data_IF_428767572671
#
_entry.id   IF_428767572671
#
_cell.length_a   1.000
_cell.length_b   1.000
_cell.length_c   1.000
_cell.angle_alpha   90.00
_cell.angle_beta   90.00
_cell.angle_gamma   90.00
#
_symmetry.space_group_name_H-M   'P 1'
#
loop_
_entity.id
_entity.type
_entity.pdbx_description
1 polymer ?
#
# COMPACT_ATOMS: atom_id res chain seq x y z
N UNK A 1 -10.18 -20.29 23.27
CA UNK A 1 -8.68 -18.92 23.00
C UNK A 1 -7.54 -19.52 23.40
N UNK A 2 -6.73 -18.93 22.68
CA UNK A 2 -5.37 -19.30 23.26
C UNK A 2 -5.12 -18.67 24.80
N UNK A 3 -4.19 -19.05 25.12
CA UNK A 3 -4.17 -18.67 26.41
C UNK A 3 -2.94 -17.39 26.54
N UNK A 4 -3.45 -16.54 28.25
CA UNK A 4 -2.86 -15.29 28.03
C UNK A 4 -1.12 -15.99 27.60
N UNK A 5 -0.59 -17.03 27.98
CA UNK A 5 0.81 -17.36 27.65
C UNK A 5 1.76 -17.09 26.41
N UNK A 6 0.61 -17.52 25.60
CA UNK A 6 0.80 -16.94 24.14
C UNK A 6 0.54 -15.50 23.27
N UNK A 7 -0.13 -14.40 23.92
CA UNK A 7 -0.56 -13.35 23.87
C UNK A 7 0.48 -11.84 24.36
N UNK A 8 1.15 -12.64 25.51
CA UNK A 8 2.02 -11.27 25.62
C UNK A 8 3.40 -11.78 26.97
N UNK A 9 4.14 -12.33 25.73
CA UNK A 9 5.38 -12.46 26.24
C UNK A 9 6.93 -11.53 26.16
N UNK A 10 7.92 -11.63 27.46
CA UNK A 10 9.07 -10.94 27.20
C UNK A 10 9.84 -11.49 25.62
N UNK A 11 10.59 -10.58 25.44
CA UNK A 11 11.39 -10.94 24.33
C UNK A 11 12.29 -12.27 24.69
N UNK A 12 12.62 -13.13 23.31
CA UNK A 12 12.79 -14.60 23.64
C UNK A 12 14.37 -14.45 23.97
N UNK A 13 14.84 -15.46 24.66
CA UNK A 13 16.11 -15.57 24.89
C UNK A 13 17.34 -16.36 23.80
N UNK A 14 17.18 -15.26 22.61
CA UNK A 14 18.46 -15.41 21.49
C UNK A 14 19.78 -16.13 22.15
N UNK A 15 20.03 -17.36 20.85
CA UNK A 15 21.47 -17.48 21.06
C UNK A 15 22.14 -16.03 20.38
N UNK A 16 23.98 -16.71 20.66
CA UNK A 16 24.69 -15.45 20.18
C UNK A 16 24.32 -14.97 18.66
N UNK A 17 24.39 -16.19 17.52
CA UNK A 17 24.08 -16.27 16.21
C UNK A 17 23.00 -15.57 15.86
N UNK A 18 21.79 -16.41 16.69
CA UNK A 18 20.57 -15.24 16.31
C UNK A 18 20.36 -14.13 16.70
N UNK A 19 21.02 -13.50 17.81
CA UNK A 19 21.22 -12.22 17.82
C UNK A 19 21.81 -11.24 16.87
N UNK A 20 22.94 -11.81 16.49
CA UNK A 20 23.31 -11.65 15.31
C UNK A 20 22.44 -10.87 14.07
N UNK A 21 21.66 -12.23 13.75
CA UNK A 21 21.09 -11.94 12.53
C UNK A 21 19.12 -11.08 12.99
N UNK A 22 19.14 -10.98 13.96
CA UNK A 22 17.60 -10.33 14.14
C UNK A 22 17.64 -9.11 14.12
N UNK A 23 16.70 -8.12 13.70
CA UNK A 23 16.60 -7.32 13.30
C UNK A 23 17.34 -6.62 12.01
N UNK A 24 18.13 -7.83 10.94
CA UNK A 24 18.55 -7.27 9.75
C UNK A 24 17.54 -6.82 8.86
N UNK A 25 17.89 -5.56 8.01
CA UNK A 25 17.38 -5.16 7.48
C UNK A 25 17.79 -4.90 5.91
N UNK A 26 16.90 -5.42 5.34
CA UNK A 26 17.29 -6.51 3.91
C UNK A 26 16.09 -5.37 2.38
N UNK A 27 16.65 -4.69 1.53
CA UNK A 27 15.84 -4.23 0.46
C UNK A 27 15.94 -4.95 -0.56
N UNK A 28 14.57 -5.61 -0.50
CA UNK A 28 14.44 -6.62 -1.27
C UNK A 28 13.85 -6.35 -2.79
N UNK A 29 13.10 -5.22 -3.19
CA UNK A 29 12.85 -5.16 -4.23
C UNK A 29 13.25 -2.89 -4.18
N UNK A 30 14.11 -2.51 -4.93
CA UNK A 30 14.55 -1.78 -5.10
C UNK A 30 14.10 -0.73 -6.66
N UNK A 31 13.21 -0.46 -6.81
CA UNK A 31 12.70 0.72 -7.74
C UNK A 31 12.84 1.89 -7.16
N UNK A 32 13.73 2.53 -6.86
CA UNK A 32 14.66 4.22 -6.17
C UNK A 32 14.89 4.69 -4.95
N UNK A 33 14.85 5.81 -4.75
CA UNK A 33 15.12 6.14 -3.16
C UNK A 33 13.52 6.29 -2.49
N UNK A 34 13.73 6.11 -1.49
CA UNK A 34 12.81 6.51 -0.40
C UNK A 34 11.60 7.36 -0.45
N UNK A 35 12.47 8.06 -0.52
CA UNK A 35 11.77 9.75 -0.53
C UNK A 35 10.57 9.33 -1.50
N UNK A 36 10.54 8.74 -3.24
CA UNK A 36 9.57 8.80 -3.61
C UNK A 36 9.03 7.74 -4.24
N UNK A 37 9.37 6.78 -3.14
CA UNK A 37 8.70 5.22 -3.52
C UNK A 37 8.23 5.17 -1.84
N UNK A 38 6.91 4.21 -1.98
CA UNK A 38 5.93 3.56 -1.40
C UNK A 38 6.77 2.18 -0.54
N UNK A 39 7.79 2.66 0.22
CA UNK A 39 8.22 1.69 0.94
C UNK A 39 7.13 0.38 1.74
N UNK A 40 7.44 -0.92 1.75
CA UNK A 40 6.66 -1.70 1.98
C UNK A 40 7.86 -2.52 2.99
N UNK A 41 7.37 -2.54 4.33
CA UNK A 41 7.90 -3.54 5.59
C UNK A 41 7.50 -4.74 5.67
N UNK A 42 8.19 -5.69 4.96
CA UNK A 42 7.66 -6.83 5.87
C UNK A 42 8.87 -7.45 7.21
N UNK A 43 7.93 -8.25 8.15
CA UNK A 43 8.46 -8.04 8.97
C UNK A 43 8.02 -10.22 9.39
N UNK A 44 8.93 -10.71 9.52
CA UNK A 44 8.52 -12.03 9.79
C UNK A 44 8.23 -12.19 11.33
N UNK A 45 7.31 -13.39 11.50
CA UNK A 45 7.16 -14.01 12.81
C UNK A 45 7.19 -15.48 12.86
N UNK A 46 7.34 -15.95 14.01
CA UNK A 46 7.80 -17.65 13.98
C UNK A 46 8.43 -17.81 13.12
N UNK A 47 9.53 -17.39 12.44
CA UNK A 47 10.63 -18.16 11.55
C UNK A 47 12.61 -17.96 12.40
N UNK A 48 12.70 -19.25 13.19
CA UNK A 48 14.20 -19.26 13.39
C UNK A 48 15.31 -18.79 13.23
N UNK A 49 16.02 -18.57 13.43
CA UNK A 49 17.74 -18.23 12.72
C UNK A 49 17.66 -18.86 11.26
N UNK A 50 17.51 -19.99 11.53
CA UNK A 50 17.89 -21.43 10.49
C UNK A 50 16.73 -21.41 9.32
N UNK A 51 15.36 -20.26 9.57
CA UNK A 51 14.64 -20.21 8.46
C UNK A 51 14.57 -19.05 7.74
N UNK A 52 15.53 -17.76 7.98
CA UNK A 52 15.55 -16.81 7.35
C UNK A 52 15.46 -16.79 6.07
N UNK A 53 15.85 -17.98 5.39
CA UNK A 53 15.82 -17.72 3.96
C UNK A 53 14.94 -17.96 3.26
N UNK A 54 13.84 -18.94 4.45
CA UNK A 54 12.73 -19.39 4.15
C UNK A 54 11.39 -18.10 4.15
N UNK A 55 11.58 -17.51 5.29
CA UNK A 55 11.59 -16.30 5.10
C UNK A 55 11.01 -14.96 4.16
N UNK A 56 12.18 -14.85 3.74
CA UNK A 56 12.75 -14.53 2.31
C UNK A 56 12.22 -14.62 1.31
N UNK A 57 12.32 -15.96 1.04
CA UNK A 57 11.36 -16.80 -0.12
C UNK A 57 9.80 -16.56 -0.20
N UNK A 58 9.42 -16.81 1.39
CA UNK A 58 8.15 -16.28 1.52
C UNK A 58 7.68 -14.58 1.37
N UNK A 59 8.36 -14.26 1.46
CA UNK A 59 8.15 -12.56 1.29
C UNK A 59 8.07 -12.23 -0.12
N UNK A 60 9.07 -12.87 -1.00
CA UNK A 60 9.02 -13.22 -2.70
C UNK A 60 7.64 -13.36 -3.13
N UNK A 61 7.47 -14.39 -2.84
CA UNK A 61 6.05 -15.18 -3.41
C UNK A 61 5.13 -14.43 -2.43
N UNK A 62 4.79 -14.05 -1.70
CA UNK A 62 3.73 -13.20 -1.42
C UNK A 62 3.64 -11.68 -1.97
N UNK A 63 4.88 -10.82 -2.03
CA UNK A 63 4.72 -9.89 -2.89
C UNK A 63 4.30 -9.90 -4.00
N UNK A 64 4.83 -11.07 -4.37
CA UNK A 64 4.43 -11.59 -6.48
C UNK A 64 3.16 -11.44 -6.17
N UNK A 65 1.97 -12.05 -5.15
CA UNK A 65 0.74 -12.30 -5.21
C UNK A 65 -0.10 -11.07 -4.74
N UNK A 66 0.40 -10.20 -4.16
CA UNK A 66 -0.12 -8.80 -3.78
C UNK A 66 0.14 -7.97 -5.25
N UNK A 67 1.27 -7.79 -6.28
CA UNK A 67 1.25 -7.13 -7.18
C UNK A 67 1.07 -8.31 -7.95
N UNK A 68 0.11 -9.02 -8.38
CA UNK A 68 -0.46 -9.88 -9.68
C UNK A 68 -1.99 -9.12 -9.22
N UNK A 69 -2.36 -8.07 -8.19
CA UNK A 69 -3.75 -7.39 -8.44
C UNK A 69 -3.72 -6.18 -8.63
N UNK A 70 -4.70 -6.20 -9.54
CA UNK A 70 -4.59 -4.30 -9.97
C UNK A 70 -5.71 -3.52 -8.68
N UNK A 71 -4.42 -2.40 -8.14
CA UNK A 71 -3.51 -1.51 -8.95
C UNK A 71 -2.01 -1.69 -8.93
N UNK A 72 -1.79 -3.10 -7.99
CA UNK A 72 -0.51 -3.40 -7.92
C UNK A 72 0.02 -3.54 -9.09
N UNK A 73 0.05 -4.38 -9.90
CA UNK A 73 0.31 -5.07 -11.16
C UNK A 73 0.23 -3.50 -11.78
N UNK A 74 0.01 -2.54 -12.14
CA UNK A 74 0.16 -1.70 -13.02
C UNK A 74 1.34 -0.75 -12.34
N UNK A 75 1.44 -0.27 -11.22
CA UNK A 75 1.81 0.31 -10.57
C UNK A 75 3.08 -0.08 -9.22
N UNK A 76 4.12 -1.74 -9.53
CA UNK A 76 4.28 -1.88 -8.92
C UNK A 76 5.33 -1.51 -9.13
N UNK A 77 6.65 -0.26 -9.81
CA UNK A 77 7.81 0.29 -9.59
C UNK A 77 7.49 1.31 -8.92
N UNK A 78 6.13 1.59 -8.36
CA UNK A 78 6.52 2.84 -7.31
C UNK A 78 6.43 2.32 -5.78
N UNK A 79 6.68 0.98 -5.95
CA UNK A 79 7.03 0.49 -4.44
C UNK A 79 8.71 -0.18 -4.27
N UNK A 80 9.13 -0.11 -2.63
CA UNK A 80 10.26 -0.34 -2.74
C UNK A 80 9.39 -1.78 -1.58
N UNK A 81 10.52 -2.68 -1.45
CA UNK A 81 10.12 -3.79 -0.93
C UNK A 81 11.36 -4.18 0.42
N UNK A 82 11.49 -4.26 1.07
CA UNK A 82 12.10 -4.26 2.39
C UNK A 82 11.91 -5.64 3.57
N UNK A 83 12.85 -6.16 4.25
CA UNK A 83 12.36 -6.96 5.12
C UNK A 83 13.40 -7.07 6.30
N UNK A 84 12.63 -7.00 7.48
CA UNK A 84 13.11 -7.18 9.03
C UNK A 84 13.26 -8.19 9.42
N UNK A 85 14.28 -8.95 9.46
CA UNK A 85 14.40 -10.56 10.10
C UNK A 85 14.05 -10.46 11.79
N UNK A 86 12.47 -10.66 12.16
CA UNK A 86 12.87 -10.42 13.66
C UNK A 86 12.97 -12.02 14.10
N UNK A 87 13.75 -12.34 14.45
CA UNK A 87 14.32 -13.83 15.10
C UNK A 87 13.51 -14.01 15.90
N UNK A 88 12.68 -15.17 15.97
CA UNK A 88 11.75 -16.25 16.62
C UNK A 88 12.45 -17.38 17.93
N UNK A 89 12.19 -17.60 18.87
CA UNK A 89 13.26 -18.56 19.69
C UNK A 89 12.00 -20.19 18.88
N UNK A 90 11.10 -19.98 18.24
CA UNK A 90 10.45 -21.19 18.16
C UNK A 90 9.37 -20.91 16.72
N UNK A 91 9.88 -22.50 15.86
CA UNK A 91 9.03 -21.94 14.70
C UNK A 91 7.56 -22.65 15.05
N UNK A 92 6.94 -21.69 13.54
CA UNK A 92 5.31 -21.54 13.98
C UNK A 92 4.86 -20.50 15.41
N UNK A 93 3.12 -20.47 14.89
CA UNK A 93 3.17 -19.43 15.54
C UNK A 93 1.71 -19.91 16.78
N UNK A 94 1.45 -19.13 17.50
CA UNK A 94 0.58 -19.62 18.78
C UNK A 94 -0.85 -19.82 17.94
N UNK A 95 -1.80 -20.96 18.70
CA UNK A 95 -3.09 -21.19 18.06
C UNK A 95 -2.82 -22.47 16.45
N UNK A 96 -1.92 -23.00 16.37
CA UNK A 96 -1.73 -23.34 15.41
C UNK A 96 -0.73 -24.60 16.21
N UNK A 97 -1.29 -25.79 15.71
CA UNK A 97 -2.67 -26.56 14.79
C UNK A 97 -3.71 -25.87 15.43
N UNK A 98 -3.96 -26.09 17.21
CA UNK A 98 -5.22 -25.89 18.22
C UNK A 98 -4.65 -24.66 18.90
N UNK A 99 -6.22 -24.28 19.32
CA UNK A 99 -5.77 -22.67 20.23
C UNK A 99 -5.13 -23.02 21.57
N UNK A 100 -4.48 -24.17 22.34
CA UNK A 100 -3.46 -24.17 23.21
C UNK A 100 -2.46 -24.37 22.86
N UNK A 101 -1.78 -24.72 21.71
CA UNK A 101 -0.33 -24.17 20.97
C UNK A 101 0.14 -22.61 21.89
N UNK A 102 1.07 -23.04 22.41
CA UNK A 102 1.93 -21.82 22.42
C UNK A 102 3.36 -21.89 21.96
N UNK A 103 3.58 -20.99 21.38
CA UNK A 103 4.89 -20.83 20.59
C UNK A 103 5.23 -19.43 21.35
N UNK A 104 6.72 -19.31 21.41
CA UNK A 104 7.68 -18.06 21.64
C UNK A 104 8.06 -17.70 20.68
N UNK A 105 7.74 -16.81 19.96
CA UNK A 105 7.88 -16.06 18.85
C UNK A 105 7.97 -14.55 18.83
N UNK A 106 8.83 -13.82 18.07
CA UNK A 106 9.63 -12.54 18.05
C UNK A 106 8.38 -11.51 18.06
N UNK A 107 7.24 -11.49 17.57
CA UNK A 107 6.43 -10.76 17.70
C UNK A 107 5.01 -11.12 18.15
N UNK A 108 5.30 -12.41 18.80
CA UNK A 108 3.92 -12.31 19.42
C UNK A 108 2.66 -13.01 18.91
N UNK A 109 2.75 -13.39 17.48
CA UNK A 109 1.59 -13.74 16.50
C UNK A 109 0.85 -14.90 17.23
N UNK A 110 -0.37 -14.59 16.93
CA UNK A 110 -1.36 -15.84 17.47
C UNK A 110 -2.45 -15.86 16.36
N UNK A 111 -3.37 -16.54 16.37
CA UNK A 111 -4.23 -17.19 16.25
C UNK A 111 -5.55 -17.14 17.12
N UNK A 112 -7.07 -16.73 16.96
CA UNK A 112 -8.21 -17.20 17.96
C UNK A 112 -8.10 -15.92 18.51
N UNK A 113 -7.58 -14.69 18.19
CA UNK A 113 -7.99 -13.35 18.09
C UNK A 113 -9.56 -13.33 18.05
N UNK A 114 -10.09 -12.40 19.65
CA UNK A 114 -11.78 -12.48 19.75
C UNK A 114 -12.34 -13.54 19.71
N UNK A 115 -11.91 -14.69 19.59
CA UNK A 115 -12.28 -15.52 19.94
C UNK A 115 -12.78 -16.49 18.13
N UNK A 116 -12.45 -15.69 16.89
CA UNK A 116 -12.54 -16.02 15.75
C UNK A 116 -10.92 -16.60 15.25
N UNK A 117 -11.45 -17.72 14.48
CA UNK A 117 -10.14 -18.60 14.41
C UNK A 117 -9.56 -18.21 13.43
N UNK A 118 -9.81 -17.88 11.82
CA UNK A 118 -9.08 -16.91 11.09
C UNK A 118 -8.17 -15.55 11.82
N UNK A 119 -8.60 -15.22 12.48
CA UNK A 119 -7.95 -14.16 13.19
C UNK A 119 -6.33 -14.00 14.21
N UNK A 120 -5.58 -13.57 13.14
CA UNK A 120 -4.47 -13.31 13.21
C UNK A 120 -3.90 -12.45 13.88
N UNK A 121 -3.16 -12.18 14.67
CA UNK A 121 -3.26 -10.75 15.86
C UNK A 121 -1.80 -10.92 16.45
N UNK A 122 -0.82 -9.73 16.43
CA UNK A 122 -0.34 -9.29 16.73
C UNK A 122 0.12 -8.35 17.71
N UNK A 123 1.39 -8.73 18.12
CA UNK A 123 2.12 -7.45 19.32
C UNK A 123 2.40 -6.42 19.04
N UNK A 124 1.39 -5.16 18.23
CA UNK A 124 1.88 -3.93 17.81
C UNK A 124 2.88 -3.27 18.54
N UNK A 125 3.22 -2.94 19.44
CA UNK A 125 4.68 -2.59 20.02
C UNK A 125 5.77 -3.66 19.75
N UNK A 126 5.60 -4.41 19.91
CA UNK A 126 6.77 -5.26 18.88
C UNK A 126 7.16 -5.47 17.82
N UNK A 127 6.46 -5.30 16.87
CA UNK A 127 6.26 -4.84 15.36
C UNK A 127 6.65 -3.21 15.26
N UNK A 128 6.49 -2.14 15.91
CA UNK A 128 6.86 -0.57 16.24
C UNK A 128 8.55 -1.14 16.09
N UNK A 129 9.13 -2.10 17.22
CA UNK A 129 10.43 -2.08 17.90
C UNK A 129 11.14 -2.35 16.33
N UNK A 130 10.72 -3.52 15.95
CA UNK A 130 11.48 -4.00 14.44
C UNK A 130 11.78 -2.99 13.02
N UNK A 131 10.11 -2.35 12.85
CA UNK A 131 9.83 -1.49 12.10
C UNK A 131 10.51 -0.07 12.05
N UNK A 132 10.99 0.23 13.00
CA UNK A 132 11.84 1.36 14.07
C UNK A 132 13.55 1.15 13.08
N UNK A 133 13.78 0.02 13.05
CA UNK A 133 14.38 -0.04 12.30
C UNK A 133 14.96 0.15 10.34
N UNK A 134 13.76 0.14 9.87
CA UNK A 134 13.36 -0.03 8.59
C UNK A 134 12.39 1.64 8.02
N UNK A 135 13.08 3.34 9.27
CA UNK A 135 12.33 4.34 9.49
C UNK A 135 11.50 5.03 8.01
N UNK A 136 11.90 4.64 7.13
CA UNK A 136 11.00 4.64 5.56
C UNK A 136 9.60 4.12 5.61
N UNK A 137 9.42 3.08 5.96
CA UNK A 137 7.83 2.42 5.98
C UNK A 137 6.83 3.17 5.77
N UNK A 138 5.58 3.20 4.66
CA UNK A 138 5.04 3.62 4.61
C UNK A 138 3.37 2.68 5.20
N UNK A 139 3.85 1.01 5.12
CA UNK A 139 3.12 0.11 5.42
C UNK A 139 3.61 -1.24 5.54
N UNK A 140 3.05 -1.76 6.32
CA UNK A 140 3.97 -2.84 7.25
C UNK A 140 3.05 -3.88 6.95
N UNK A 141 3.92 -5.18 6.59
CA UNK A 141 2.94 -6.71 6.32
C UNK A 141 4.07 -7.58 7.42
N UNK A 142 3.20 -8.11 8.48
CA UNK A 142 3.61 -9.10 8.97
C UNK A 142 3.13 -10.43 8.72
N UNK A 143 4.17 -10.81 8.00
CA UNK A 143 4.28 -12.52 7.57
C UNK A 143 4.70 -13.52 9.00
N UNK A 144 3.43 -14.40 9.50
CA UNK A 144 3.59 -15.21 9.99
C UNK A 144 3.84 -17.25 9.60
N UNK A 145 4.60 -17.39 9.98
CA UNK A 145 5.08 -18.77 9.33
C UNK A 145 4.03 -19.79 10.00
N UNK A 146 3.08 -20.11 9.04
CA UNK A 146 2.31 -21.00 9.41
C UNK A 146 1.46 -20.66 7.82
N UNK A 147 1.12 -22.55 7.80
CA UNK A 147 0.19 -22.85 6.62
C UNK A 147 -1.24 -23.09 6.92
N UNK A 148 -1.60 -22.35 8.27
CA UNK A 148 -3.08 -22.13 8.42
C UNK A 148 -3.44 -21.05 7.91
N UNK A 149 -5.00 -21.24 7.73
CA UNK A 149 -5.78 -19.71 7.10
C UNK A 149 -5.99 -18.68 8.24
N UNK A 150 -5.12 -17.37 8.12
CA UNK A 150 -5.71 -16.02 9.13
C UNK A 150 -4.71 -15.03 8.75
N UNK A 151 -5.21 -13.61 8.99
CA UNK A 151 -4.59 -13.05 8.90
C UNK A 151 -5.69 -11.55 9.49
N UNK A 152 -5.14 -10.32 9.81
CA UNK A 152 -5.97 -9.52 10.10
C UNK A 152 -5.25 -7.70 10.11
N UNK A 153 -5.79 -6.76 9.94
CA UNK A 153 -5.78 -5.25 9.54
C UNK A 153 -5.75 -4.66 10.63
N UNK A 154 -4.81 -4.23 10.94
CA UNK A 154 -4.61 -2.69 12.02
C UNK A 154 -4.39 -1.36 11.19
N UNK A 155 -5.41 -0.85 11.00
CA UNK A 155 -6.06 -0.05 10.01
C UNK A 155 -5.75 1.69 10.09
N UNK A 156 -4.89 1.79 11.41
CA UNK A 156 -4.75 2.90 11.66
C UNK A 156 -3.34 3.25 11.70
N UNK A 157 -2.60 4.41 10.87
CA UNK A 157 -1.60 4.95 10.99
C UNK A 157 -0.94 4.55 12.78
N UNK A 158 0.73 4.12 12.45
CA UNK A 158 1.08 4.01 13.91
C UNK A 158 1.32 5.40 14.66
N UNK A 159 1.09 5.85 16.08
CA UNK A 159 1.00 6.74 16.58
C UNK A 159 2.36 7.03 16.80
N UNK A 160 3.73 6.53 16.66
CA UNK A 160 4.85 6.20 17.13
C UNK A 160 5.98 6.35 16.03
N UNK A 161 6.06 5.49 14.67
CA UNK A 161 6.35 5.97 13.78
C UNK A 161 5.68 6.15 12.06
N UNK A 162 4.27 6.56 12.03
CA UNK A 162 3.73 6.93 11.25
C UNK A 162 3.17 6.40 10.02
N UNK A 163 3.45 4.85 9.82
CA UNK A 163 3.11 4.20 8.82
C UNK A 163 1.85 3.91 8.65
N UNK A 164 1.18 3.11 7.90
CA UNK A 164 -0.49 3.45 7.43
C UNK A 164 -1.26 2.35 8.19
N UNK A 165 -0.52 1.42 8.58
CA UNK A 165 -1.22 0.07 9.05
C UNK A 165 -0.49 -1.14 9.19
N UNK A 166 -1.08 -1.97 9.66
CA UNK A 166 -0.42 -3.25 9.79
C UNK A 166 -1.20 -4.44 9.23
N UNK A 167 -0.44 -5.49 7.83
CA UNK A 167 -1.72 -6.45 7.45
C UNK A 167 -0.85 -7.63 8.34
N UNK A 168 -1.48 -8.57 8.21
CA UNK A 168 -0.78 -9.86 9.25
C UNK A 168 -1.43 -11.08 7.92
N UNK A 169 -0.33 -11.74 7.76
CA UNK A 169 -1.05 -12.79 6.77
C UNK A 169 0.36 -14.45 7.04
N UNK A 170 -0.84 -15.31 6.97
CA UNK A 170 -0.23 -16.45 7.14
C UNK A 170 0.88 -17.06 5.98
N UNK A 171 2.12 -17.33 5.85
CA UNK A 171 3.06 -17.71 4.93
C UNK A 171 2.60 -17.79 3.74
N UNK A 172 2.57 -19.52 4.29
CA UNK A 172 2.18 -20.77 3.34
C UNK A 172 0.99 -21.07 2.78
N UNK A 173 -0.54 -20.01 3.25
CA UNK A 173 -1.57 -20.21 2.97
C UNK A 173 -1.68 -19.45 1.54
N UNK A 174 -2.29 -19.44 0.37
CA UNK A 174 -3.00 -18.99 -0.31
C UNK A 174 -3.78 -17.67 -0.30
N UNK A 175 -4.59 -18.26 0.52
CA UNK A 175 -6.02 -17.59 0.56
C UNK A 175 -5.15 -16.28 1.66
N UNK A 176 -4.28 -16.26 2.36
CA UNK A 176 -3.84 -15.03 3.24
C UNK A 176 -3.36 -13.92 2.42
N UNK A 177 -2.66 -14.38 1.23
CA UNK A 177 -2.61 -13.25 0.21
C UNK A 177 -3.48 -12.19 0.34
N UNK A 178 -4.57 -12.94 -0.03
CA UNK A 178 -6.22 -11.81 -0.20
C UNK A 178 -6.33 -11.36 0.72
N UNK A 179 -6.49 -11.69 1.94
CA UNK A 179 -6.55 -11.31 3.17
C UNK A 179 -5.50 -9.51 3.32
N UNK A 180 -4.04 -10.58 2.88
CA UNK A 180 -3.29 -9.14 3.42
C UNK A 180 -3.81 -7.63 1.77
N UNK A 181 -3.89 -8.11 1.18
CA UNK A 181 -4.71 -7.55 -0.04
C UNK A 181 -5.59 -6.40 0.13
N UNK A 182 -6.41 -7.28 0.93
CA UNK A 182 -8.00 -6.70 1.49
C UNK A 182 -7.50 -5.63 2.64
N UNK A 183 -6.93 -5.98 3.08
CA UNK A 183 -6.08 -5.24 4.42
C UNK A 183 -5.24 -3.93 4.16
N UNK A 184 -4.74 -3.99 3.31
CA UNK A 184 -4.01 -2.79 2.37
C UNK A 184 -4.64 -2.06 1.69
N UNK A 185 -6.23 -2.18 1.47
CA UNK A 185 -7.42 -1.67 0.56
C UNK A 185 -7.67 -0.57 2.32
N UNK A 186 -7.79 -1.10 3.60
CA UNK A 186 -7.99 0.07 4.48
C UNK A 186 -6.73 1.12 4.48
N UNK A 187 -5.57 0.46 4.83
CA UNK A 187 -4.40 1.28 5.40
C UNK A 187 -4.24 2.03 3.87
N UNK A 188 -4.20 1.65 3.04
CA UNK A 188 -3.88 2.71 1.85
C UNK A 188 -4.92 3.30 1.29
N UNK A 189 -5.79 2.75 0.42
CA UNK A 189 -7.26 3.43 0.42
C UNK A 189 -8.00 3.80 0.93
N UNK A 190 -8.11 3.58 2.81
CA UNK A 190 -8.85 3.69 2.99
C UNK A 190 -10.22 3.53 3.04
N UNK A 191 -10.06 2.79 2.57
CA UNK A 191 -11.40 1.45 2.12
C UNK A 191 -12.67 1.04 3.61
N UNK A 192 -13.48 1.04 3.77
CA UNK A 192 -14.31 0.45 4.35
C UNK A 192 -14.61 -0.71 4.00
N UNK A 193 -15.06 -1.75 4.77
CA UNK A 193 -15.47 -3.01 4.64
C UNK A 193 -16.80 -2.97 4.12
N UNK A 194 -16.71 -4.08 2.89
CA UNK A 194 -18.04 -3.79 2.11
C UNK A 194 -18.99 -4.98 2.43
N UNK A 195 -18.59 -5.85 3.40
CA UNK A 195 -19.51 -7.19 3.72
C UNK A 195 -20.27 -6.66 4.84
N UNK A 196 -21.67 -7.36 5.51
CA UNK A 196 -22.56 -6.87 6.38
C UNK A 196 -23.10 -8.50 6.91
N UNK A 197 -23.81 -8.26 8.02
CA UNK A 197 -24.16 -9.53 8.69
C UNK A 197 -25.65 -9.52 9.45
N UNK A 198 -26.42 -10.23 8.45
CA UNK A 198 -27.59 -10.42 9.08
C UNK A 198 -27.48 -10.95 10.16
N UNK A 199 -28.98 -10.11 11.35
CA UNK A 199 -28.86 -10.93 12.37
C UNK A 199 -28.26 -11.04 13.61
N UNK A 200 -27.46 -9.83 13.11
CA UNK A 200 -26.22 -9.49 14.18
C UNK A 200 -26.76 -8.03 15.16
N UNK A 201 -27.14 -8.29 16.71
CA UNK A 201 -27.39 -6.96 16.95
C UNK A 201 -26.67 -5.79 17.09
N UNK A 202 -27.33 -4.60 16.92
CA UNK A 202 -26.39 -3.52 16.18
C UNK A 202 -25.90 -3.05 15.05
N UNK A 203 -25.86 -3.96 14.16
CA UNK A 203 -25.49 -3.44 12.73
C UNK A 203 -26.91 -4.29 11.94
N UNK A 204 -27.98 -3.89 12.31
CA UNK A 204 -29.45 -4.62 11.04
C UNK A 204 -29.55 -3.34 10.18
N UNK A 205 -28.95 -2.30 10.72
CA UNK A 205 -29.45 -0.70 9.81
C UNK A 205 -28.57 0.55 10.84
N UNK A 206 -27.54 0.96 9.54
CA UNK A 206 -26.60 2.22 9.59
C UNK A 206 -27.84 3.30 10.02
N UNK A 207 -27.25 4.48 11.12
CA UNK A 207 -28.26 5.95 11.26
C UNK A 207 -27.14 6.68 11.72
N UNK A 208 -26.11 6.63 10.88
CA UNK A 208 -25.19 7.31 11.21
C UNK A 208 -25.01 8.84 10.66
N UNK A 209 -23.97 9.48 10.45
CA UNK A 209 -23.84 10.47 9.35
C UNK A 209 -23.03 9.38 8.02
N UNK A 210 -23.03 10.60 6.73
CA UNK A 210 -22.20 10.02 6.00
C UNK A 210 -20.61 9.64 6.04
N UNK A 211 -20.43 8.82 5.89
CA UNK A 211 -19.09 7.91 6.05
C UNK A 211 -17.99 8.96 5.54
N UNK A 212 -16.73 8.67 6.04
CA UNK A 212 -15.36 9.30 5.39
C UNK A 212 -15.47 8.23 3.74
N UNK A 213 -15.32 7.05 4.22
CA UNK A 213 -14.54 5.99 3.11
C UNK A 213 -15.37 5.92 1.62
N UNK A 214 -14.19 6.01 0.96
CA UNK A 214 -14.71 6.16 -0.40
C UNK A 214 -15.72 4.96 -0.98
N UNK A 215 -15.71 3.97 -0.24
CA UNK A 215 -16.70 2.95 -1.14
C UNK A 215 -17.75 2.52 -0.32
N UNK A 216 -18.02 3.09 0.68
CA UNK A 216 -19.35 3.09 1.64
C UNK A 216 -19.77 4.90 1.35
N UNK A 217 -21.44 4.70 1.82
CA UNK A 217 -22.11 5.84 1.16
C UNK A 217 -23.97 5.73 1.79
N UNK A 218 -24.36 6.96 2.58
CA UNK A 218 -25.98 6.54 3.07
C UNK A 218 -26.72 7.08 2.28
N UNK A 219 -25.93 7.45 0.93
CA UNK A 219 -26.78 8.18 -0.25
C UNK A 219 -27.20 6.86 -1.36
N UNK A 220 -28.36 6.67 -1.65
CA UNK A 220 -28.27 5.87 -2.70
C UNK A 220 -28.00 6.56 -4.10
N UNK A 221 -28.07 6.00 -5.22
CA UNK A 221 -27.08 6.51 -6.38
C UNK A 221 -27.88 7.77 -7.00
N UNK A 222 -29.60 7.90 -7.15
CA UNK A 222 -30.02 9.15 -7.64
C UNK A 222 -29.87 10.05 -6.75
N UNK A 223 -29.55 9.68 -5.24
CA UNK A 223 -29.29 11.54 -4.32
C UNK A 223 -27.47 11.31 -4.51
N UNK A 224 -26.90 10.60 -4.61
CA UNK A 224 -25.32 10.29 -4.91
C UNK A 224 -24.66 11.43 -6.41
N UNK A 225 -25.52 10.82 -7.28
CA UNK A 225 -25.59 11.41 -8.51
C UNK A 225 -26.36 13.03 -8.66
N UNK A 226 -27.17 13.36 -7.95
CA UNK A 226 -27.71 14.72 -7.86
C UNK A 226 -27.06 15.54 -7.32
N UNK A 227 -26.31 14.91 -6.09
CA UNK A 227 -25.72 15.85 -5.11
C UNK A 227 -24.04 15.68 -5.85
N UNK A 228 -23.28 15.26 -6.87
CA UNK A 228 -22.07 14.79 -7.25
C UNK A 228 -21.54 14.08 -6.33
N UNK A 229 -21.81 13.36 -5.21
CA UNK A 229 -20.81 12.94 -3.89
C UNK A 229 -20.63 11.54 -4.11
N UNK A 230 -19.24 11.30 -3.30
CA UNK A 230 -18.89 9.93 -3.08
C UNK A 230 -18.43 9.18 -5.52
N UNK A 231 -19.02 7.90 -5.66
CA UNK A 231 -18.41 7.42 -6.42
C UNK A 231 -19.53 7.86 -7.37
N UNK A 232 -20.16 9.07 -7.65
CA UNK A 232 -21.05 9.17 -8.96
C UNK A 232 -20.88 9.26 -9.91
N UNK A 233 -19.11 9.91 -10.55
CA UNK A 233 -18.66 9.82 -11.73
C UNK A 233 -18.47 8.21 -11.73
N UNK A 234 -18.57 7.01 -11.51
CA UNK A 234 -18.72 5.80 -11.81
C UNK A 234 -19.59 4.74 -12.24
N UNK A 235 -21.08 6.26 -11.56
CA UNK A 235 -22.35 4.96 -11.61
C UNK A 235 -22.22 4.93 -13.48
N UNK A 236 -23.11 3.89 -13.31
CA UNK A 236 -22.83 3.08 -14.81
C UNK A 236 -21.87 2.19 -15.31
N UNK A 237 -20.77 2.44 -14.96
CA UNK A 237 -19.41 2.22 -15.22
C UNK A 237 -19.62 0.21 -15.33
N UNK A 238 -19.14 -0.20 -15.53
CA UNK A 238 -18.55 -1.81 -15.78
C UNK A 238 -16.80 -1.84 -15.27
N UNK A 239 -17.05 -2.43 -13.44
CA UNK A 239 -16.10 -2.35 -12.87
C UNK A 239 -15.22 -3.67 -12.77
N UNK A 240 -13.94 -3.58 -12.81
CA UNK A 240 -13.16 -5.00 -12.34
C UNK A 240 -13.51 -6.01 -11.99
N UNK A 241 -14.72 -5.70 -10.65
CA UNK A 241 -14.86 -7.38 -9.76
C UNK A 241 -16.05 -8.06 -11.23
N UNK A 242 -16.26 -7.37 -11.67
CA UNK A 242 -17.16 -7.71 -12.80
C UNK A 242 -18.84 -7.42 -12.89
N UNK A 243 -18.77 -6.28 -11.66
CA UNK A 243 -20.29 -6.00 -11.41
C UNK A 243 -20.68 -3.96 -12.33
N UNK A 244 -21.60 -4.21 -12.26
CA UNK A 244 -21.70 -2.78 -12.72
C UNK A 244 -22.18 -1.36 -11.43
N UNK A 245 -21.22 -0.26 -11.47
CA UNK A 245 -20.98 0.54 -10.35
C UNK A 245 -22.85 0.80 -10.19
N UNK A 246 -23.01 0.80 -8.81
CA UNK A 246 -24.45 1.57 -8.29
C UNK A 246 -24.24 1.79 -7.05
N UNK A 247 -25.22 1.92 -6.28
CA UNK A 247 -25.26 1.75 -5.41
C UNK A 247 -25.82 0.53 -4.32
N UNK A 248 -25.41 -0.51 -3.72
CA UNK A 248 -26.02 -1.61 -3.39
C UNK A 248 -25.95 -1.54 -2.19
N UNK A 249 -27.50 -1.43 -1.33
CA UNK A 249 -27.82 -1.38 0.15
C UNK A 249 -27.09 -2.85 0.44
N UNK A 250 -26.40 -2.66 1.87
CA UNK A 250 -25.85 -3.24 2.57
C UNK A 250 -24.14 -3.15 2.49
N UNK A 251 -23.67 -2.50 3.83
CA UNK A 251 -21.73 -2.66 3.68
C UNK A 251 -21.76 -1.79 5.20
N UNK A 252 -20.42 -1.84 5.31
CA UNK A 252 -19.87 -0.90 6.46
C UNK A 252 -20.50 -2.13 7.92
N UNK A 253 -20.12 -3.52 7.51
CA UNK A 253 -21.22 -4.16 8.36
C UNK A 253 -22.83 -4.20 8.63
N UNK A 254 -23.29 -3.35 7.89
CA UNK A 254 -24.89 -3.06 8.44
C UNK A 254 -25.34 -3.69 7.22
N UNK A 255 -26.91 -4.41 7.49
CA UNK A 255 -27.09 -4.82 6.29
C UNK A 255 -28.59 -3.65 5.55
N UNK A 256 -28.56 -2.81 6.47
CA UNK A 256 -29.48 -1.79 5.62
C UNK A 256 -28.50 0.10 5.82
N UNK A 257 -29.27 1.02 5.39
CA UNK A 257 -28.72 2.80 5.88
C UNK A 257 -27.10 2.56 5.09
N UNK A 258 -26.90 1.86 4.63
CA UNK A 258 -25.40 2.07 3.87
C UNK A 258 -25.30 1.21 2.54
N UNK A 259 -24.92 2.01 1.21
CA UNK A 259 -24.44 1.51 0.71
C UNK A 259 -23.22 1.18 0.04
N UNK A 260 -22.85 0.15 -0.78
CA UNK A 260 -21.49 -0.50 -1.34
C UNK A 260 -21.53 -0.15 -2.93
N UNK A 261 -20.97 0.17 -3.72
CA UNK A 261 -21.01 0.60 -5.20
C UNK A 261 -20.86 -0.65 -6.03
N UNK A 262 -20.27 -2.02 -5.72
CA UNK A 262 -20.81 -3.07 -6.52
C UNK A 262 -21.22 -4.13 -5.84
N UNK A 263 -21.77 -5.17 -6.21
CA UNK A 263 -22.09 -6.11 -5.36
C UNK A 263 -21.39 -6.92 -4.83
N UNK A 264 -19.79 -6.97 -5.47
CA UNK A 264 -18.60 -7.78 -4.81
C UNK A 264 -17.56 -6.83 -5.33
N UNK A 265 -16.29 -7.03 -4.19
CA UNK A 265 -14.68 -6.32 -4.49
C UNK A 265 -14.42 -7.32 -3.33
N UNK A 266 -12.65 -7.06 -3.33
CA UNK A 266 -12.00 -7.54 -2.56
C UNK A 266 -12.60 -7.09 -1.09
N UNK A 267 -13.16 -5.87 -1.04
CA UNK A 267 -13.61 -5.52 0.69
C UNK A 267 -14.88 -6.38 1.07
N UNK A 268 -15.56 -7.23 0.08
CA UNK A 268 -16.50 -8.14 0.28
C UNK A 268 -15.76 -9.37 0.05
N UNK A 269 -15.40 -9.42 -0.63
CA UNK A 269 -15.46 -10.58 -1.12
C UNK A 269 -14.38 -11.30 -1.37
N UNK A 270 -13.13 -11.85 -0.61
CA UNK A 270 -11.54 -12.15 -1.15
C UNK A 270 -11.61 -12.89 -2.79
N UNK A 271 -10.28 -12.56 -3.24
CA UNK A 271 -10.54 -13.29 -4.42
C UNK A 271 -10.51 -12.46 -5.55
N UNK A 272 -11.67 -11.62 -5.37
CA UNK A 272 -12.08 -10.57 -6.13
C UNK A 272 -10.67 -9.42 -6.33
N UNK A 273 -11.03 -8.38 -7.48
CA UNK A 273 -10.45 -7.07 -7.66
C UNK A 273 -11.11 -5.82 -6.73
N UNK A 274 -10.67 -4.99 -6.84
CA UNK A 274 -11.31 -3.75 -6.18
C UNK A 274 -12.20 -3.60 -7.27
N UNK A 275 -13.61 -2.72 -6.57
CA UNK A 275 -14.38 -1.90 -7.61
C UNK A 275 -13.46 -0.55 -7.96
N UNK A 276 -14.17 -0.01 -8.91
CA UNK A 276 -13.83 1.18 -9.36
C UNK A 276 -13.30 2.53 -8.74
N UNK A 277 -14.64 2.51 -7.45
CA UNK A 277 -13.93 3.57 -6.59
C UNK A 277 -13.18 2.93 -5.47
N UNK A 278 -12.52 1.88 -5.18
CA UNK A 278 -11.47 1.22 -4.72
C UNK A 278 -10.08 1.35 -5.30
N UNK A 279 -9.79 1.20 -6.36
CA UNK A 279 -8.81 1.51 -7.48
C UNK A 279 -8.37 2.56 -7.70
N UNK A 280 -9.77 3.19 -7.69
CA UNK A 280 -9.56 5.55 -7.57
C UNK A 280 -8.59 5.46 -6.31
N UNK A 281 -9.49 5.03 -5.01
CA UNK A 281 -8.25 5.60 -4.04
C UNK A 281 -7.28 4.43 -3.36
N UNK A 282 -6.76 3.39 -3.95
CA UNK A 282 -5.80 2.72 -3.97
C UNK A 282 -4.75 3.66 -4.57
N UNK A 283 -5.19 4.24 -6.13
CA UNK A 283 -4.37 4.71 -6.54
C UNK A 283 -3.78 6.43 -6.16
N UNK A 284 -4.57 6.81 -5.50
CA UNK A 284 -4.36 8.13 -4.35
C UNK A 284 -3.61 7.37 -3.08
N UNK A 285 -3.65 6.50 -2.97
CA UNK A 285 -3.19 6.24 -1.72
C UNK A 285 -1.61 5.76 -2.31
N UNK A 286 -1.35 5.43 -3.24
CA UNK A 286 0.36 4.90 -3.48
C UNK A 286 0.67 6.45 -3.76
N UNK A 287 0.02 7.37 -4.32
CA UNK A 287 0.44 8.62 -4.83
C UNK A 287 0.68 9.49 -3.44
N UNK A 288 -0.05 9.40 -2.48
CA UNK A 288 0.86 10.08 -0.96
C UNK A 288 2.31 9.74 -0.95
N UNK A 289 2.62 8.37 -1.04
CA UNK A 289 3.83 7.95 -0.72
C UNK A 289 4.63 7.92 -1.55
N UNK A 290 4.40 7.91 -3.21
CA UNK A 290 5.16 7.81 -3.96
C UNK A 290 5.12 9.14 -5.04
N UNK A 291 6.03 9.14 -5.62
CA UNK A 291 6.14 10.18 -6.93
C UNK A 291 6.91 9.60 -8.35
N UNK A 292 6.19 10.56 -9.43
CA UNK A 292 6.42 9.94 -10.65
C UNK A 292 7.71 10.36 -11.37
N UNK A 293 8.51 11.09 -10.56
CA UNK A 293 9.57 11.94 -10.70
C UNK A 293 10.55 11.61 -9.58
N UNK A 294 11.66 11.21 -10.28
CA UNK A 294 13.11 11.30 -8.95
C UNK A 294 13.95 11.47 -10.10
N UNK A 295 14.38 12.78 -9.12
CA UNK A 295 15.70 13.44 -9.77
C UNK A 295 17.08 12.46 -9.59
N UNK A 296 17.71 12.24 -10.67
CA UNK A 296 19.07 12.20 -10.58
C UNK A 296 20.06 12.67 -10.17
N UNK A 297 20.01 13.75 -11.42
CA UNK A 297 20.81 14.87 -10.43
C UNK A 297 20.32 16.17 -9.26
N UNK A 298 21.36 16.15 -8.61
CA UNK A 298 20.75 16.96 -7.37
C UNK A 298 20.32 18.14 -8.13
N UNK A 299 18.99 18.54 -7.08
CA UNK A 299 18.72 19.89 -7.38
C UNK A 299 18.73 20.92 -6.41
N UNK A 300 19.76 20.32 -5.30
CA UNK A 300 20.40 21.60 -4.26
C UNK A 300 21.57 21.97 -4.75
N UNK A 301 21.61 22.48 -6.05
CA UNK A 301 22.62 23.23 -6.29
C UNK A 301 22.34 23.97 -8.10
N UNK A 302 23.02 24.67 -8.73
CA UNK A 302 22.93 25.43 -10.07
C UNK A 302 23.46 24.10 -10.85
N UNK A 303 22.69 24.08 -11.79
CA UNK A 303 23.24 23.36 -12.69
C UNK A 303 24.19 24.14 -14.03
N UNK A 304 25.33 23.85 -14.76
CA UNK A 304 25.97 24.88 -15.53
C UNK A 304 25.72 24.32 -17.05
N UNK A 305 26.71 24.95 -17.95
CA UNK A 305 25.86 24.41 -19.45
C UNK A 305 26.97 23.07 -19.48
N UNK A 306 28.09 22.00 -18.78
CA UNK A 306 28.30 21.17 -19.23
C UNK A 306 27.51 20.11 -18.38
N UNK A 307 27.08 20.07 -17.38
CA UNK A 307 25.39 19.58 -16.88
C UNK A 307 24.64 18.93 -17.53
N UNK A 308 24.15 17.85 -17.24
CA UNK A 308 21.98 17.22 -17.22
C UNK A 308 21.53 17.52 -16.11
N UNK A 309 20.27 17.94 -16.38
CA UNK A 309 19.33 17.35 -16.22
C UNK A 309 18.69 16.13 -16.01
N UNK A 310 18.33 15.08 -15.39
CA UNK A 310 18.20 13.59 -15.27
C UNK A 310 17.43 12.96 -14.54
N UNK A 311 16.08 12.48 -14.58
CA UNK A 311 15.35 12.27 -13.88
C UNK A 311 15.07 10.39 -14.19
N UNK A 312 14.17 9.80 -13.27
CA UNK A 312 13.90 8.69 -13.06
C UNK A 312 12.48 8.52 -13.41
N UNK A 313 11.55 8.56 -14.19
CA UNK A 313 10.00 8.04 -14.57
C UNK A 313 9.51 6.25 -14.55
N UNK A 314 9.14 6.31 -13.17
CA UNK A 314 8.72 4.94 -13.04
C UNK A 314 7.79 4.45 -14.49
N UNK A 315 8.33 2.79 -14.96
CA UNK A 315 6.90 2.26 -15.89
C UNK A 315 6.20 1.59 -15.32
N UNK A 316 5.19 1.86 -15.98
CA UNK A 316 3.79 1.42 -15.50
C UNK A 316 3.27 0.04 -16.44
N UNK A 317 3.04 -0.57 -15.79
CA UNK A 317 2.72 -2.07 -16.28
C UNK A 317 1.55 -2.18 -16.64
N UNK A 318 0.50 -1.09 -17.46
CA UNK A 318 -0.89 -0.46 -17.53
C UNK A 318 -1.29 -2.29 -19.31
N UNK A 319 -2.13 -2.46 -18.63
CA UNK A 319 -2.61 -3.32 -20.08
C UNK A 319 -2.40 -2.53 -21.18
N UNK A 320 -2.87 -1.40 -21.08
CA UNK A 320 -2.89 -0.71 -22.67
C UNK A 320 -1.36 -0.15 -23.29
N UNK A 321 -0.41 -0.22 -22.28
CA UNK A 321 1.01 0.42 -22.22
C UNK A 321 0.87 1.70 -21.83
N UNK A 322 -0.10 2.63 -21.30
CA UNK A 322 0.13 3.68 -21.55
C UNK A 322 1.21 4.08 -20.12
N UNK A 323 1.97 4.95 -20.41
CA UNK A 323 2.82 5.66 -19.74
C UNK A 323 3.02 7.46 -19.31
N UNK A 324 3.51 7.35 -18.26
CA UNK A 324 3.60 8.85 -17.57
C UNK A 324 3.81 10.32 -18.99
N UNK A 325 3.19 11.09 -18.96
CA UNK A 325 3.52 11.87 -20.12
C UNK A 325 4.90 13.27 -19.20
N UNK A 326 5.80 13.18 -19.83
CA UNK A 326 7.16 13.93 -19.15
C UNK A 326 6.89 15.21 -20.09
N UNK A 327 7.40 16.33 -19.33
CA UNK A 327 7.19 17.60 -19.95
C UNK A 327 8.33 18.51 -19.51
N UNK A 328 9.24 18.84 -19.83
CA UNK A 328 9.83 20.44 -19.53
C UNK A 328 9.62 21.55 -19.58
N UNK A 329 10.07 22.24 -18.99
CA UNK A 329 9.58 23.88 -18.78
C UNK A 329 10.69 24.60 -18.11
N UNK A 330 11.02 25.94 -19.20
CA UNK A 330 12.45 26.43 -18.78
C UNK A 330 11.09 28.32 -18.65
N UNK A 331 11.86 28.34 -17.76
CA UNK A 331 10.88 29.75 -16.64
C UNK A 331 9.16 29.88 -17.13
N UNK A 332 9.23 28.62 -16.77
CA UNK A 332 7.44 28.04 -16.99
C UNK A 332 7.29 27.92 -18.18
N UNK A 333 7.94 28.21 -19.58
CA UNK A 333 7.56 27.75 -20.92
C UNK A 333 8.18 26.71 -21.20
N UNK A 334 6.57 25.79 -21.65
CA UNK A 334 7.01 24.59 -22.49
C UNK A 334 8.01 24.17 -23.24
N UNK A 335 9.20 23.68 -23.25
CA UNK A 335 10.21 22.94 -23.76
C UNK A 335 9.44 21.85 -24.93
N UNK A 336 8.70 22.08 -26.21
CA UNK A 336 8.10 20.66 -26.73
C UNK A 336 8.78 19.88 -27.14
N UNK A 337 10.40 20.06 -27.92
CA UNK A 337 11.57 19.61 -28.33
C UNK A 337 11.88 18.24 -27.70
N UNK A 338 11.36 18.48 -25.96
CA UNK A 338 11.87 17.76 -24.97
C UNK A 338 10.86 16.75 -24.61
N UNK A 339 9.73 17.05 -25.02
CA UNK A 339 8.47 16.01 -24.48
C UNK A 339 9.02 14.48 -24.63
N UNK A 340 8.53 14.19 -23.74
CA UNK A 340 8.43 12.21 -23.52
C UNK A 340 10.20 12.29 -23.46
N UNK A 341 11.19 13.45 -22.99
CA UNK A 341 12.86 12.75 -22.72
C UNK A 341 13.08 13.02 -20.98
N UNK A 342 13.85 11.90 -20.66
CA UNK A 342 13.99 11.98 -19.27
C UNK A 342 15.73 12.70 -19.08
N UNK A 343 16.04 13.06 -19.73
CA UNK A 343 17.12 14.07 -19.78
C UNK A 343 17.35 14.93 -20.55
N UNK A 344 17.93 15.95 -20.29
CA UNK A 344 18.36 17.69 -21.15
C UNK A 344 19.69 17.94 -20.54
N UNK A 345 20.32 17.99 -21.50
CA UNK A 345 21.76 19.04 -21.39
C UNK A 345 21.90 20.47 -21.37
N UNK A 346 22.17 20.98 -20.06
CA UNK A 346 21.80 22.56 -19.93
C UNK A 346 22.32 23.42 -21.61
N UNK A 347 23.63 22.77 -21.89
CA UNK A 347 24.03 23.35 -23.33
C UNK A 347 22.52 23.25 -24.48
N UNK A 348 21.71 22.16 -24.40
CA UNK A 348 20.14 22.07 -25.50
C UNK A 348 19.39 23.36 -24.93
N UNK A 349 19.43 23.79 -23.89
CA UNK A 349 18.65 25.00 -23.72
C UNK A 349 19.00 26.59 -24.22
N UNK A 350 19.89 26.47 -24.73
CA UNK A 350 20.37 27.75 -25.49
C UNK A 350 20.06 28.97 -24.73
N UNK A 351 20.39 29.05 -22.98
CA UNK A 351 20.83 30.19 -22.81
C UNK A 351 21.54 31.44 -23.36
N UNK A 352 20.75 32.62 -23.19
CA UNK A 352 21.58 33.92 -24.09
C UNK A 352 22.19 34.57 -22.80
N UNK A 353 22.13 34.68 -21.26
CA UNK A 353 22.05 35.39 -20.42
C UNK A 353 23.04 34.84 -19.19
N UNK A 354 22.90 35.87 -18.27
CA UNK A 354 24.03 34.93 -17.13
C UNK A 354 23.24 34.88 -16.06
N UNK A 355 21.32 35.38 -16.16
CA UNK A 355 20.77 35.29 -14.98
C UNK A 355 20.45 33.69 -14.62
N UNK A 356 19.89 33.06 -13.15
CA UNK A 356 19.66 32.03 -13.40
C UNK A 356 18.00 31.73 -13.99
N UNK A 357 18.03 30.70 -14.80
CA UNK A 357 16.28 30.45 -15.13
C UNK A 357 16.32 29.05 -14.10
N UNK A 358 14.68 28.62 -14.37
CA UNK A 358 14.03 27.49 -13.58
C UNK A 358 13.99 26.51 -14.65
N UNK A 359 14.40 25.24 -14.48
CA UNK A 359 14.59 24.13 -15.37
C UNK A 359 13.41 23.45 -14.78
N UNK A 360 12.38 23.06 -15.23
CA UNK A 360 11.70 21.88 -14.32
C UNK A 360 10.96 20.95 -15.54
N UNK A 361 10.68 19.60 -14.90
CA UNK A 361 10.23 18.50 -15.17
C UNK A 361 9.32 18.25 -14.68
N UNK A 362 8.00 17.67 -15.40
CA UNK A 362 6.91 16.95 -15.16
C UNK A 362 6.75 15.82 -15.54
N UNK A 363 6.48 14.99 -14.64
CA UNK A 363 5.60 13.41 -15.39
C UNK A 363 4.11 13.76 -15.16
N UNK A 364 3.24 13.48 -15.83
CA UNK A 364 1.56 12.80 -14.94
C UNK A 364 1.39 11.78 -15.68
N UNK A 365 0.69 10.79 -14.38
CA UNK A 365 0.01 9.88 -15.10
C UNK A 365 -1.47 10.43 -15.42
N UNK A 366 -2.01 10.16 -16.42
CA UNK A 366 -3.47 10.13 -17.07
C UNK A 366 -4.06 8.89 -17.06
N UNK A 367 -4.34 7.95 -16.03
CA UNK A 367 -5.05 6.65 -16.12
C UNK A 367 -6.74 7.54 -16.43
N UNK A 368 -7.62 6.69 -16.83
CA UNK A 368 -8.80 6.75 -16.92
C UNK A 368 -9.11 6.35 -15.52
N UNK A 369 -8.36 5.37 -14.49
CA UNK A 369 -8.75 4.76 -13.18
C UNK A 369 -9.21 6.27 -12.07
N UNK A 370 -8.94 7.26 -12.55
CA UNK A 370 -8.98 8.30 -11.52
C UNK A 370 -10.02 9.39 -12.43
N UNK A 371 -10.90 9.66 -11.70
CA UNK A 371 -12.12 10.89 -12.68
C UNK A 371 -12.28 11.82 -11.10
N UNK A 372 -11.71 11.74 -9.92
CA UNK A 372 -12.04 12.64 -9.20
C UNK A 372 -10.71 13.70 -9.49
N UNK A 373 -11.03 14.95 -10.09
CA UNK A 373 -10.19 15.84 -9.74
C UNK A 373 -9.12 16.32 -8.47
N UNK A 374 -9.61 15.98 -7.34
CA UNK A 374 -8.51 16.45 -6.74
C UNK A 374 -7.45 15.05 -6.24
N UNK A 375 -7.92 14.44 -6.84
CA UNK A 375 -7.10 13.15 -6.52
C UNK A 375 -6.48 13.21 -8.18
N UNK A 376 -6.87 13.35 -9.56
CA UNK A 376 -6.28 13.23 -10.12
C UNK A 376 -4.96 14.72 -10.38
N UNK A 377 -5.01 15.97 -9.85
CA UNK A 377 -4.16 16.62 -9.12
C UNK A 377 -2.82 15.93 -8.72
N UNK A 378 -2.75 15.26 -7.52
CA UNK A 378 -1.86 14.24 -6.94
C UNK A 378 -1.13 13.53 -7.94
N UNK A 379 -2.06 13.30 -8.85
CA UNK A 379 -1.21 12.00 -10.74
C UNK A 379 0.03 12.88 -11.09
N UNK A 380 0.32 13.64 -10.64
CA UNK A 380 1.44 14.66 -11.40
C UNK A 380 2.76 14.83 -10.50
N UNK A 381 3.69 14.81 -10.83
CA UNK A 381 5.44 15.42 -9.87
C UNK A 381 6.17 15.97 -10.64
N UNK A 382 6.58 16.98 -10.20
CA UNK A 382 7.26 18.22 -11.17
C UNK A 382 8.94 18.59 -9.83
N UNK A 383 9.68 18.18 -10.66
CA UNK A 383 11.27 18.70 -10.28
C UNK A 383 12.02 19.66 -11.13
N UNK A 384 12.60 20.68 -10.00
CA UNK A 384 12.98 21.86 -10.24
C UNK A 384 14.67 22.13 -10.21
N UNK A 385 15.55 22.25 -11.04
CA UNK A 385 17.01 22.84 -11.22
C UNK A 385 16.72 24.52 -11.22
N UNK A 386 17.78 25.45 -10.27
CA UNK A 386 18.35 26.34 -11.21
C UNK A 386 19.13 26.11 -12.03
N UNK A 387 19.15 26.79 -13.17
CA UNK A 387 20.47 26.36 -14.35
C UNK A 387 20.82 27.84 -14.42
N UNK A 388 22.40 28.33 -14.84
CA UNK A 388 22.90 29.39 -15.59
C UNK A 388 23.74 28.66 -16.70
N UNK A 389 24.53 29.75 -17.10
CA UNK A 389 25.85 29.31 -17.98
C UNK A 389 27.11 29.05 -17.06
#
# INVERSE_FOLDING_TARGET
>A
RVPAAGRAKAAPRLSEAARAADGQVTKTVDNGPTADRLDVVFVGDGYTAAELDRFHADVRAKWAEVTAVEPYTTYRDLFNVWTVDAVSAQSGVSGDPGPDTVRDTALGSYFWCGSIERLLCVDQPKVDAYVAKAPAADLVIVLANSAKYGGAGYNEPSPTLGYEGISTASAGHPKSGQVAIHETGHSLGKLADEYFYPGVPDYERYTGPEPADPNTSTLDASAMAAQRAKWYRWLGETSPDGGTVGAYEGGGYYVTGLYRPTDNSIMRVLGKPFNLPGVEAMIAGFRRHARLVTPLTPTDRPLRLWRTAQVAVPHLASADGRQPVVRWYLDGRELGRFAGRTEVRVAELWLLDLRTHKLSVTAEDRTPAVRDPEIARSLSSTVTWDVRL
#
